data_IF_734016961768
#
_entry.id   IF_734016961768
#
_cell.length_a   1.000
_cell.length_b   1.000
_cell.length_c   1.000
_cell.angle_alpha   90.00
_cell.angle_beta   90.00
_cell.angle_gamma   90.00
#
_symmetry.space_group_name_H-M   'P 1'
#
loop_
_entity.id
_entity.type
_entity.pdbx_description
1 polymer ?
#
# COMPACT_ATOMS: atom_id res chain seq x y z
N UNK A 1 2.42 11.62 -10.37
CA UNK A 1 3.29 12.16 -9.30
C UNK A 1 3.64 10.43 -8.55
N UNK A 2 4.26 10.43 -7.42
CA UNK A 2 5.00 9.01 -6.45
C UNK A 2 3.49 8.33 -6.39
N UNK A 3 2.38 8.84 -6.03
CA UNK A 3 1.32 7.97 -6.17
C UNK A 3 0.71 7.32 -7.14
N UNK A 4 0.60 7.36 -8.32
CA UNK A 4 0.43 6.55 -9.21
C UNK A 4 1.54 5.09 -9.59
N UNK A 5 2.43 5.89 -9.46
CA UNK A 5 3.50 4.91 -9.42
C UNK A 5 3.62 3.46 -8.45
N UNK A 6 3.28 4.19 -7.04
CA UNK A 6 3.39 3.24 -5.79
C UNK A 6 1.56 2.43 -6.07
N UNK A 7 0.45 2.92 -6.23
CA UNK A 7 -0.77 2.54 -6.66
C UNK A 7 -0.74 1.37 -7.27
N UNK A 8 0.01 1.60 -8.69
CA UNK A 8 -0.08 0.38 -9.82
C UNK A 8 1.03 -0.44 -9.27
N UNK A 9 1.91 -0.40 -8.56
CA UNK A 9 3.16 -1.14 -8.34
C UNK A 9 2.09 -2.18 -6.65
N UNK A 10 1.52 -1.37 -5.99
CA UNK A 10 0.82 -1.94 -5.31
C UNK A 10 0.05 -3.10 -5.52
N UNK A 11 -0.91 -2.49 -6.50
CA UNK A 11 -1.63 -3.10 -7.66
C UNK A 11 -1.66 -4.78 -8.39
N UNK A 12 0.21 -4.68 -8.64
CA UNK A 12 0.69 -5.97 -9.53
C UNK A 12 1.10 -6.42 -8.08
N UNK A 13 1.21 -6.42 -6.73
CA UNK A 13 1.74 -7.28 -6.02
C UNK A 13 -0.04 -7.60 -5.17
N UNK A 14 -1.26 -7.40 -5.57
CA UNK A 14 -2.30 -8.18 -5.15
C UNK A 14 -2.44 -6.66 -3.54
N UNK A 15 -1.84 -6.01 -3.42
CA UNK A 15 -1.99 -5.09 -1.93
C UNK A 15 -3.14 -3.86 -2.74
N UNK A 16 -4.54 -4.04 -2.47
CA UNK A 16 -5.14 -2.77 -3.21
C UNK A 16 -5.79 -2.49 -2.26
N UNK A 17 -6.92 -1.40 -2.58
CA UNK A 17 -7.34 -0.24 -1.78
C UNK A 17 -6.83 0.63 -0.76
N UNK A 18 -5.08 0.65 -0.85
CA UNK A 18 -4.31 1.67 -0.65
C UNK A 18 -4.27 3.25 -0.70
N UNK A 19 -5.25 3.50 -1.88
CA UNK A 19 -5.78 5.15 -2.10
C UNK A 19 -6.32 5.80 -0.68
N UNK A 20 -5.47 6.62 -0.39
CA UNK A 20 -5.95 7.61 0.70
C UNK A 20 -7.71 8.25 0.43
N UNK A 21 -8.08 8.77 1.39
CA UNK A 21 -9.55 9.70 0.47
C UNK A 21 -9.15 10.92 -0.35
N UNK A 22 -10.05 11.40 -0.98
CA UNK A 22 -9.88 12.21 -1.85
C UNK A 22 -9.79 13.48 -1.36
N UNK A 23 -9.93 13.92 0.06
CA UNK A 23 -10.02 15.23 1.07
C UNK A 23 -8.22 15.13 1.11
N UNK A 24 -7.62 14.70 1.70
CA UNK A 24 -6.37 14.31 2.03
C UNK A 24 -4.82 13.93 1.35
N UNK A 25 -5.72 13.20 -0.09
CA UNK A 25 -4.65 12.41 -0.84
C UNK A 25 -3.74 11.36 -0.75
N UNK A 26 -2.65 10.59 -1.13
CA UNK A 26 -1.89 10.17 -0.59
C UNK A 26 -2.07 8.48 0.07
N UNK A 27 -1.36 7.92 0.41
CA UNK A 27 -2.24 6.53 0.64
C UNK A 27 -2.88 5.87 2.18
N UNK A 28 -3.35 5.15 2.53
CA UNK A 28 -4.03 4.77 3.74
C UNK A 28 -4.31 3.18 3.52
N UNK A 29 -3.86 2.15 4.87
CA UNK A 29 -3.83 0.84 4.93
C UNK A 29 -4.55 0.69 6.01
N UNK A 30 -5.78 -0.11 5.88
CA UNK A 30 -6.64 -0.70 6.62
C UNK A 30 -6.31 -1.85 7.47
N UNK A 31 -6.37 -2.20 8.36
CA UNK A 31 -5.87 -2.66 9.09
C UNK A 31 -6.55 -3.47 10.40
N UNK A 32 -7.72 -3.98 10.03
CA UNK A 32 -8.67 -4.73 10.94
C UNK A 32 -8.20 -5.95 11.57
N UNK A 33 -9.49 -6.58 12.49
CA UNK A 33 -9.44 -8.15 12.72
C UNK A 33 -9.03 -8.70 11.93
N UNK A 34 -9.59 -8.86 10.41
CA UNK A 34 -9.53 -9.88 9.27
C UNK A 34 -8.11 -9.85 8.52
N UNK A 35 -7.65 -8.55 8.59
CA UNK A 35 -6.18 -8.62 8.21
C UNK A 35 -5.04 -9.28 8.97
N UNK A 36 -4.66 -10.61 7.86
CA UNK A 36 -3.61 -11.65 8.17
C UNK A 36 -2.06 -11.13 8.56
N UNK A 37 -1.35 -11.14 9.29
CA UNK A 37 -0.11 -10.81 9.63
C UNK A 37 0.72 -10.53 8.23
N UNK A 38 0.49 -11.42 7.49
CA UNK A 38 1.39 -12.05 6.50
C UNK A 38 0.90 -10.57 5.35
N UNK A 39 -0.82 -10.26 5.00
CA UNK A 39 -0.65 -9.18 4.09
C UNK A 39 0.00 -7.86 4.92
N UNK A 40 0.41 -7.63 5.86
CA UNK A 40 0.85 -6.65 6.70
C UNK A 40 2.43 -6.59 6.24
N UNK A 41 2.97 -7.35 6.14
CA UNK A 41 4.38 -7.74 5.98
C UNK A 41 4.67 -7.79 4.47
N UNK A 42 3.71 -8.32 3.43
CA UNK A 42 3.48 -7.79 2.33
C UNK A 42 3.69 -6.18 2.34
N UNK A 43 3.06 -5.54 2.45
CA UNK A 43 2.87 -4.36 2.76
C UNK A 43 4.38 -3.58 3.36
N UNK A 44 4.98 -4.35 4.21
CA UNK A 44 5.85 -3.28 4.65
C UNK A 44 6.92 -3.80 3.39
N UNK A 45 7.05 -4.93 2.99
CA UNK A 45 8.21 -5.53 1.84
C UNK A 45 8.31 -4.37 0.92
N UNK A 46 6.80 -3.82 0.45
CA UNK A 46 6.63 -3.31 -0.38
C UNK A 46 6.93 -1.75 -0.46
N UNK A 47 6.56 -1.13 0.76
CA UNK A 47 6.76 0.02 0.98
C UNK A 47 8.78 -0.11 1.17
N UNK A 48 9.38 -0.95 1.36
CA UNK A 48 11.11 -0.90 1.44
C UNK A 48 11.35 -0.44 0.09
N UNK A 49 10.66 -1.78 -0.52
CA UNK A 49 11.27 -2.25 -2.29
C UNK A 49 11.20 -0.50 -2.87
N UNK A 50 10.02 0.15 -2.72
CA UNK A 50 9.43 1.28 -3.26
C UNK A 50 9.93 2.75 -2.61
N UNK A 51 10.51 2.71 -1.36
CA UNK A 51 11.15 3.61 -1.01
C UNK A 51 12.90 3.78 -1.69
N UNK A 52 13.43 2.71 -2.26
CA UNK A 52 14.61 2.49 -2.85
C UNK A 52 15.53 2.47 -1.49
N UNK A 53 15.38 1.19 -0.18
CA UNK A 53 16.65 0.67 0.16
C UNK A 53 17.13 -0.67 -0.74
#
# INVERSE_FOLDING_TARGET
SKNEAFLAGAKARGLLQLKGHKSVGGMRASIYNAMPIEGVQALVDYLNEFAGR
#
